data_IF_421531772899
#
_entry.id   IF_421531772899
#
_cell.length_a   1.000
_cell.length_b   1.000
_cell.length_c   1.000
_cell.angle_alpha   90.00
_cell.angle_beta   90.00
_cell.angle_gamma   90.00
#
_symmetry.space_group_name_H-M   'P 1'
#
loop_
_entity.id
_entity.type
_entity.pdbx_description
1 polymer ?
#
# COMPACT_ATOMS: atom_id res chain seq x y z
N UNK A 1 6.36 11.63 -21.13
CA UNK A 1 5.37 11.87 -19.62
C UNK A 1 3.92 10.74 -19.98
N UNK A 2 3.27 11.56 -20.99
CA UNK A 2 1.85 10.34 -21.09
C UNK A 2 2.30 8.58 -20.64
N UNK A 3 3.66 8.15 -21.36
CA UNK A 3 4.48 6.34 -20.85
C UNK A 3 4.15 6.60 -19.30
N UNK A 4 5.12 7.74 -19.04
CA UNK A 4 5.30 7.54 -17.23
C UNK A 4 4.41 7.77 -16.71
N UNK A 5 3.18 8.42 -16.91
CA UNK A 5 1.81 8.52 -15.99
C UNK A 5 0.93 7.60 -16.08
N UNK A 6 1.32 6.97 -17.14
CA UNK A 6 0.61 5.36 -17.41
C UNK A 6 0.93 4.19 -16.38
N UNK A 7 2.42 4.44 -16.67
CA UNK A 7 3.40 3.58 -15.48
C UNK A 7 3.17 3.87 -13.79
N UNK A 8 3.04 5.14 -13.57
CA UNK A 8 2.72 5.73 -11.93
C UNK A 8 0.84 5.31 -11.90
N UNK A 9 0.29 5.22 -12.33
CA UNK A 9 -1.08 4.84 -12.68
C UNK A 9 -1.07 3.21 -12.17
N UNK A 10 -0.67 2.89 -13.44
CA UNK A 10 -0.80 1.34 -13.87
C UNK A 10 0.20 0.39 -12.32
N UNK A 11 1.24 0.85 -12.48
CA UNK A 11 2.58 -0.05 -11.53
C UNK A 11 2.50 0.69 -10.09
N UNK A 12 2.30 1.77 -10.01
CA UNK A 12 3.25 2.70 -8.49
C UNK A 12 1.52 2.65 -7.62
N UNK A 13 1.08 3.39 -8.44
CA UNK A 13 -0.72 3.38 -7.72
C UNK A 13 -1.55 2.28 -7.30
N UNK A 14 -1.36 1.36 -8.50
CA UNK A 14 -2.26 0.36 -8.09
C UNK A 14 -2.07 -0.63 -7.11
N UNK A 15 -0.56 -1.24 -7.44
CA UNK A 15 0.02 -2.12 -6.32
C UNK A 15 0.04 -1.51 -5.13
N UNK A 16 0.53 -0.37 -4.57
CA UNK A 16 0.41 -0.14 -3.47
C UNK A 16 -1.48 0.32 -2.84
N UNK A 17 -2.38 0.76 -3.94
CA UNK A 17 -3.87 -0.12 -3.37
C UNK A 17 -3.79 -1.16 -3.06
N UNK A 18 -3.40 -2.44 -3.57
CA UNK A 18 -3.43 -3.70 -3.35
C UNK A 18 -2.62 -3.86 -2.30
N UNK A 19 -1.98 -3.54 -1.65
CA UNK A 19 -1.17 -3.56 -0.69
C UNK A 19 -1.68 -2.92 0.27
N UNK A 20 -2.11 -1.93 0.54
CA UNK A 20 -2.80 -1.02 1.31
C UNK A 20 -4.37 -1.88 1.54
N UNK A 21 -4.99 -2.35 0.40
CA UNK A 21 -6.19 -3.57 0.72
C UNK A 21 -6.13 -4.47 1.38
N UNK A 22 -4.29 -5.12 1.25
CA UNK A 22 -4.17 -6.29 1.90
C UNK A 22 -4.08 -6.37 3.47
N UNK A 23 -3.18 -4.94 3.74
CA UNK A 23 -2.91 -5.05 5.26
C UNK A 23 -4.50 -3.90 6.02
N UNK A 24 -4.70 -3.76 5.08
CA UNK A 24 -6.26 -3.24 5.75
C UNK A 24 -7.13 -4.55 6.71
N UNK A 25 -7.33 -5.80 5.19
CA UNK A 25 -8.10 -7.27 5.53
C UNK A 25 -6.98 -7.74 6.66
N UNK A 26 -5.93 -7.58 7.03
CA UNK A 26 -4.93 -8.11 8.25
C UNK A 26 -5.60 -7.36 9.54
N UNK A 27 -5.17 -6.04 9.24
CA UNK A 27 -5.68 -5.42 10.40
C UNK A 27 -7.19 -5.85 10.90
N UNK A 28 -7.90 -5.88 10.13
CA UNK A 28 -9.55 -6.20 10.64
C UNK A 28 -9.75 -7.26 11.42
N UNK A 29 -8.77 -8.57 10.64
CA UNK A 29 -9.23 -9.63 11.15
C UNK A 29 -8.58 -9.61 12.85
N UNK A 30 -7.35 -8.94 12.73
CA UNK A 30 -6.42 -8.92 14.09
C UNK A 30 -7.15 -8.09 15.21
N UNK A 31 -8.03 -6.99 14.63
CA UNK A 31 -8.90 -6.21 15.56
C UNK A 31 -9.83 -7.18 16.01
N UNK A 32 -10.65 -7.76 15.06
CA UNK A 32 -11.50 -8.71 15.78
C UNK A 32 -11.34 -10.06 16.76
N UNK A 33 -9.91 -10.69 16.02
CA UNK A 33 -9.77 -11.65 16.56
C UNK A 33 -9.33 -11.87 18.28
N UNK A 34 -8.66 -10.27 18.33
CA UNK A 34 -8.15 -9.98 19.99
C UNK A 34 -9.06 -10.28 20.77
N UNK A 35 -10.18 -9.57 20.66
CA UNK A 35 -11.60 -9.16 21.38
C UNK A 35 -12.33 -10.77 21.69
N UNK A 36 -12.44 -11.96 20.05
CA UNK A 36 -12.95 -12.94 20.32
C UNK A 36 -12.43 -13.85 21.13
N UNK A 37 -10.98 -14.00 20.77
CA UNK A 37 -10.11 -14.85 21.76
C UNK A 37 -10.21 -14.52 23.25
N UNK A 38 -9.92 -13.14 23.24
CA UNK A 38 -10.28 -13.07 25.24
C UNK A 38 -11.33 -13.59 25.71
N UNK A 39 -12.72 -13.04 24.62
CA UNK A 39 -13.88 -13.55 25.18
C UNK A 39 -14.22 -15.14 25.35
N UNK A 40 -14.03 -15.94 24.93
CA UNK A 40 -13.54 -17.02 25.05
C UNK A 40 -12.93 -17.82 26.10
N UNK A 41 -11.74 -17.11 26.13
CA UNK A 41 -10.32 -17.17 27.41
C UNK A 41 -11.20 -16.96 28.27
N UNK A 42 -12.25 -15.74 28.37
CA UNK A 42 -12.80 -15.39 29.74
C UNK A 42 -14.08 -16.48 29.90
N UNK A 43 -14.93 -16.62 29.47
CA UNK A 43 -15.64 -17.42 29.41
C UNK A 43 -15.45 -19.16 29.55
N UNK A 44 -14.39 -20.05 29.29
CA UNK A 44 -13.44 -21.30 29.19
C UNK A 44 -13.15 -21.09 30.82
N UNK A 45 -12.95 -19.68 31.26
CA UNK A 45 -12.13 -19.88 33.11
C UNK A 45 -13.34 -19.37 33.68
N UNK A 46 -14.63 -19.43 33.26
CA UNK A 46 -15.90 -19.15 34.28
C UNK A 46 -16.10 -20.38 34.84
N UNK A 47 -16.62 -21.55 33.34
CA UNK A 47 -16.87 -22.52 33.65
C UNK A 47 -16.04 -23.90 33.93
N UNK A 48 -14.46 -23.37 34.79
CA UNK A 48 -13.88 -24.16 35.42
C UNK A 48 -14.12 -24.59 36.54
N UNK A 49 -15.54 -25.11 36.83
CA UNK A 49 -15.50 -24.74 38.35
C UNK A 49 -15.29 -26.69 39.32
N UNK A 50 -15.08 -27.15 38.18
CA UNK A 50 -14.58 -28.45 38.53
C UNK A 50 -13.29 -29.53 38.19
N UNK A 51 -12.14 -28.38 38.24
CA UNK A 51 -11.05 -28.77 37.55
C UNK A 51 -10.88 -29.40 36.30
N UNK A 52 -12.00 -29.25 35.18
CA UNK A 52 -11.92 -29.75 34.07
C UNK A 52 -10.45 -29.17 33.27
N UNK A 53 -9.63 -30.23 32.83
CA UNK A 53 -8.42 -30.27 32.27
C UNK A 53 -8.60 -29.32 30.74
N UNK A 54 -9.95 -29.77 30.29
CA UNK A 54 -10.09 -29.32 29.02
C UNK A 54 -10.50 -28.19 29.02
N UNK A 55 -11.10 -27.01 30.21
CA UNK A 55 -11.90 -25.77 30.24
C UNK A 55 -10.37 -25.19 30.04
N UNK A 56 -9.21 -25.38 31.08
CA UNK A 56 -7.95 -24.87 31.56
C UNK A 56 -7.21 -24.78 29.99
N UNK A 57 -6.93 -25.47 29.54
CA UNK A 57 -6.86 -25.71 28.42
C UNK A 57 -6.99 -25.10 27.24
N UNK A 58 -7.91 -24.97 26.69
CA UNK A 58 -8.98 -23.75 25.91
C UNK A 58 -8.94 -22.30 26.26
N UNK A 59 -9.02 -21.95 27.99
CA UNK A 59 -8.43 -20.99 28.11
C UNK A 59 -7.37 -20.16 28.32
N UNK A 60 -6.24 -21.37 28.20
CA UNK A 60 -4.72 -21.22 28.27
C UNK A 60 -4.66 -20.84 26.66
N UNK A 61 -5.17 -21.43 26.01
CA UNK A 61 -4.85 -21.31 24.54
C UNK A 61 -5.21 -20.20 23.95
N UNK A 62 -6.48 -19.54 23.88
CA UNK A 62 -7.94 -18.82 23.61
C UNK A 62 -6.77 -17.38 24.29
N UNK A 63 -6.64 -17.77 25.66
CA UNK A 63 -5.62 -16.11 25.89
C UNK A 63 -4.39 -15.85 25.56
N UNK A 64 -3.59 -16.65 25.38
CA UNK A 64 -2.32 -16.98 24.64
C UNK A 64 -2.34 -16.53 23.12
N UNK A 65 -3.29 -16.72 22.43
CA UNK A 65 -3.20 -16.35 20.85
C UNK A 65 -4.01 -14.89 21.09
N UNK A 66 -4.86 -14.59 21.58
CA UNK A 66 -5.51 -13.20 21.84
C UNK A 66 -4.21 -12.58 22.04
N UNK A 67 -3.33 -12.63 23.30
CA UNK A 67 -1.85 -11.56 23.67
C UNK A 67 -1.32 -11.91 22.61
N UNK A 68 -1.16 -12.92 21.57
CA UNK A 68 -0.23 -13.14 20.43
C UNK A 68 -0.80 -11.65 19.69
N UNK A 69 -1.72 -12.21 19.36
CA UNK A 69 -2.66 -10.96 18.07
C UNK A 69 -2.72 -9.66 18.37
N UNK A 70 -2.89 -9.31 19.95
CA UNK A 70 -3.15 -7.95 20.44
C UNK A 70 -1.46 -7.02 20.39
N UNK A 71 -0.38 -8.34 20.39
CA UNK A 71 1.08 -8.19 20.40
C UNK A 71 1.33 -7.75 18.74
N UNK A 72 0.91 -8.50 17.87
CA UNK A 72 1.11 -8.37 16.75
C UNK A 72 0.28 -7.34 15.60
N UNK A 73 -0.80 -6.42 15.86
CA UNK A 73 -1.24 -5.74 15.87
C UNK A 73 -1.01 -4.47 16.36
N UNK A 74 -0.85 -4.28 17.25
CA UNK A 74 -0.10 -2.89 18.01
C UNK A 74 1.25 -2.79 18.04
N UNK A 75 1.97 -3.93 18.33
CA UNK A 75 3.98 -3.97 18.62
C UNK A 75 3.87 -3.80 16.64
N UNK A 76 3.20 -4.09 15.81
CA UNK A 76 3.27 -4.59 14.17
C UNK A 76 3.05 -2.87 13.77
N UNK A 77 2.01 -2.19 14.65
CA UNK A 77 1.67 -0.79 14.19
C UNK A 77 1.03 -0.99 12.70
N UNK A 78 0.15 -2.31 12.76
CA UNK A 78 -0.33 -3.18 11.26
C UNK A 78 -1.43 -1.73 10.67
N UNK A 79 -2.06 -0.84 11.54
CA UNK A 79 -2.75 0.49 10.88
C UNK A 79 -1.78 1.36 10.30
N UNK A 80 -0.80 1.60 10.87
CA UNK A 80 -0.01 3.14 10.70
C UNK A 80 0.78 2.53 9.72
N UNK A 81 0.81 0.73 8.77
CA UNK A 81 1.56 0.42 7.89
C UNK A 81 0.62 0.25 6.80
N UNK A 82 -0.71 0.34 7.11
CA UNK A 82 -1.96 0.51 6.13
C UNK A 82 -2.04 1.33 5.65
N UNK A 83 -2.38 2.98 6.48
CA UNK A 83 -1.78 4.56 5.99
C UNK A 83 -0.75 4.86 5.32
N UNK A 84 0.73 3.85 5.38
CA UNK A 84 1.74 4.37 4.81
C UNK A 84 1.38 3.87 3.50
N UNK A 85 0.75 2.73 2.85
CA UNK A 85 0.60 2.46 2.13
C UNK A 85 -0.57 3.56 1.17
N UNK A 86 -1.44 3.49 1.99
CA UNK A 86 -2.95 4.44 1.39
C UNK A 86 -1.65 6.03 1.05
N UNK A 87 -1.09 6.35 2.08
CA UNK A 87 -0.54 7.77 1.82
C UNK A 87 0.34 7.39 0.18
N UNK A 88 1.28 6.53 0.61
CA UNK A 88 1.90 6.49 -0.78
C UNK A 88 1.30 6.09 -2.54
N UNK A 89 -0.07 5.03 -2.24
CA UNK A 89 -0.84 5.07 -3.43
C UNK A 89 -1.47 6.75 -3.71
N UNK A 90 -1.64 7.51 -2.36
CA UNK A 90 -2.24 9.03 -2.61
C UNK A 90 -1.04 9.85 -3.51
N UNK A 91 -0.23 9.41 -2.97
CA UNK A 91 0.77 10.61 -4.13
C UNK A 91 1.12 9.88 -5.23
N UNK A 92 1.32 8.60 -5.54
CA UNK A 92 1.11 8.46 -7.23
C UNK A 92 -0.01 8.75 -8.13
N UNK A 93 -1.11 8.58 -7.49
CA UNK A 93 -2.48 8.94 -7.73
C UNK A 93 -2.35 10.63 -8.10
N UNK A 94 -2.14 11.54 -7.32
CA UNK A 94 -1.72 13.16 -7.47
C UNK A 94 -0.91 13.22 -8.05
N UNK A 95 0.13 12.25 -7.92
CA UNK A 95 1.18 12.73 -9.17
C UNK A 95 0.96 12.75 -10.72
N UNK A 96 0.31 11.20 -10.95
CA UNK A 96 -0.13 10.78 -12.32
C UNK A 96 -1.35 12.31 -12.80
N UNK A 97 -2.38 12.42 -12.13
CA UNK A 97 -3.46 13.65 -12.14
C UNK A 97 -2.44 14.86 -12.60
N UNK A 98 -1.42 15.14 -11.38
CA UNK A 98 -0.85 16.50 -11.78
C UNK A 98 -0.16 16.27 -13.40
N UNK A 99 1.00 15.00 -13.83
CA UNK A 99 1.62 14.97 -15.03
C UNK A 99 0.08 15.02 -16.08
N UNK A 100 -0.90 14.15 -16.27
CA UNK A 100 -2.14 14.39 -16.66
C UNK A 100 -2.57 15.70 -17.18
N UNK A 101 -2.57 16.72 -16.42
CA UNK A 101 -3.12 18.15 -15.80
C UNK A 101 -2.14 19.02 -16.91
N UNK A 102 -0.90 19.05 -16.62
CA UNK A 102 0.25 19.63 -17.27
C UNK A 102 0.03 19.30 -18.94
N UNK A 103 -0.41 18.09 -19.09
CA UNK A 103 -0.16 17.38 -20.49
C UNK A 103 -1.61 18.05 -21.59
N UNK A 104 -2.40 18.35 -20.48
CA UNK A 104 -3.91 18.89 -21.17
C UNK A 104 -4.00 19.92 -21.41
N UNK A 105 -3.40 20.70 -20.47
CA UNK A 105 -3.25 22.42 -20.61
C UNK A 105 -3.19 23.24 -21.57
N UNK A 106 -4.52 23.64 -22.30
CA UNK A 106 -5.01 24.27 -22.97
C UNK A 106 -4.10 25.67 -23.20
N UNK A 107 -4.04 26.41 -22.07
CA UNK A 107 -4.07 28.10 -21.80
C UNK A 107 -2.76 28.06 -21.86
N UNK A 108 -1.68 29.14 -22.77
CA UNK A 108 -0.49 29.15 -23.16
C UNK A 108 0.03 29.62 -21.58
N UNK A 109 -0.37 30.27 -20.83
CA UNK A 109 0.13 31.58 -19.68
C UNK A 109 0.03 30.31 -18.32
N UNK A 110 -0.71 29.63 -18.50
CA UNK A 110 -0.95 27.86 -17.17
C UNK A 110 0.31 27.37 -17.41
N UNK A 111 0.98 27.22 -18.93
CA UNK A 111 1.55 26.06 -19.22
C UNK A 111 2.57 25.81 -18.39
N UNK A 112 3.13 24.90 -17.73
CA UNK A 112 4.57 25.01 -17.00
C UNK A 112 5.69 25.13 -18.07
N UNK A 113 6.52 25.40 -18.03
CA UNK A 113 8.02 24.93 -18.79
C UNK A 113 8.07 23.55 -18.71
N UNK A 114 8.65 22.64 -20.03
CA UNK A 114 8.78 21.37 -19.83
C UNK A 114 9.69 21.23 -19.53
N UNK A 115 11.22 21.06 -19.04
CA UNK A 115 12.18 21.27 -18.77
C UNK A 115 12.24 21.08 -17.07
N UNK A 116 11.46 21.65 -16.80
CA UNK A 116 11.31 21.88 -15.29
C UNK A 116 10.47 21.02 -14.73
N UNK A 117 9.26 20.85 -15.37
CA UNK A 117 8.18 19.85 -15.57
C UNK A 117 8.56 18.56 -15.56
N UNK A 118 9.52 18.02 -16.54
CA UNK A 118 10.53 16.85 -16.26
C UNK A 118 11.04 16.91 -15.16
N UNK A 119 11.91 17.49 -15.01
CA UNK A 119 12.74 17.14 -13.78
C UNK A 119 12.14 17.45 -12.18
N UNK A 120 11.10 18.08 -12.36
CA UNK A 120 9.97 17.65 -10.90
C UNK A 120 9.45 16.72 -11.00
N UNK A 121 9.00 16.05 -11.90
CA UNK A 121 8.63 14.78 -12.33
C UNK A 121 9.94 14.05 -11.72
N UNK A 122 11.02 13.83 -12.64
CA UNK A 122 12.19 12.72 -12.42
C UNK A 122 12.72 13.00 -10.61
N UNK A 123 12.56 14.18 -10.28
CA UNK A 123 12.83 14.36 -8.67
C UNK A 123 11.66 13.25 -7.84
N UNK A 124 10.73 13.99 -8.02
CA UNK A 124 9.04 13.22 -7.59
C UNK A 124 9.23 11.41 -7.25
N UNK A 125 10.18 10.83 -8.25
CA UNK A 125 10.14 9.53 -8.76
C UNK A 125 11.59 9.07 -8.18
N UNK A 126 12.61 9.41 -7.92
CA UNK A 126 13.69 9.27 -7.26
C UNK A 126 14.59 9.06 -8.62
N UNK A 127 14.20 9.68 -9.95
CA UNK A 127 15.47 9.05 -11.26
C UNK A 127 16.24 10.31 -11.46
N UNK A 128 17.51 10.34 -12.33
CA UNK A 128 17.60 11.03 -12.92
C UNK A 128 16.35 11.65 -14.17
N UNK A 129 16.45 12.49 -15.57
CA UNK A 129 15.90 12.59 -16.23
C UNK A 129 16.60 11.87 -17.75
N UNK A 130 17.64 11.39 -17.97
CA UNK A 130 18.24 10.25 -18.65
C UNK A 130 17.37 8.66 -18.27
N UNK A 131 17.23 8.45 -16.98
CA UNK A 131 16.02 7.62 -16.63
C UNK A 131 14.92 7.73 -16.59
N UNK A 132 14.28 8.45 -16.55
CA UNK A 132 12.69 9.03 -16.79
C UNK A 132 12.42 8.65 -18.34
N UNK A 133 13.23 9.21 -19.02
CA UNK A 133 13.40 9.57 -20.65
C UNK A 133 13.41 8.00 -21.02
N UNK A 134 14.15 7.05 -20.60
CA UNK A 134 14.73 5.65 -20.57
C UNK A 134 13.38 4.97 -20.36
N UNK A 135 12.94 5.30 -19.56
CA UNK A 135 11.61 4.76 -18.83
C UNK A 135 10.40 4.59 -20.00
N UNK A 136 10.01 5.89 -20.55
CA UNK A 136 8.96 6.44 -21.29
C UNK A 136 9.25 5.43 -22.47
N UNK A 137 10.69 5.59 -22.99
CA UNK A 137 10.68 5.00 -24.40
C UNK A 137 10.65 3.13 -24.06
N UNK A 138 10.80 2.69 -23.07
CA UNK A 138 10.97 1.33 -22.77
C UNK A 138 9.19 0.99 -22.80
N UNK A 139 8.72 1.71 -22.47
CA UNK A 139 6.87 2.09 -22.29
C UNK A 139 6.30 1.76 -23.48
N UNK A 140 6.33 2.50 -24.09
CA UNK A 140 6.22 2.72 -25.50
C UNK A 140 6.88 1.66 -26.22
N UNK A 141 7.71 1.08 -26.16
CA UNK A 141 8.16 -0.30 -27.08
C UNK A 141 7.22 -1.86 -26.53
N UNK A 142 7.29 -1.38 -24.98
CA UNK A 142 6.44 -2.51 -24.10
C UNK A 142 5.38 -2.44 -24.93
N UNK A 143 4.15 -1.25 -25.27
CA UNK A 143 3.17 -0.93 -25.63
C UNK A 143 2.89 -1.76 -27.04
N UNK A 144 3.93 -1.15 -27.93
CA UNK A 144 3.78 -1.78 -28.90
C UNK A 144 4.01 -2.94 -29.42
N UNK A 145 4.99 -3.81 -28.75
CA UNK A 145 5.06 -4.87 -28.72
C UNK A 145 3.61 -5.92 -27.77
N UNK A 146 2.97 -5.09 -27.27
CA UNK A 146 2.08 -6.19 -26.64
C UNK A 146 2.55 -6.39 -25.08
N UNK A 147 3.71 -6.13 -24.41
CA UNK A 147 4.08 -6.87 -23.55
C UNK A 147 4.02 -5.84 -22.19
N UNK A 148 3.65 -6.81 -21.31
CA UNK A 148 3.48 -6.05 -20.07
C UNK A 148 4.86 -5.07 -19.17
N UNK A 149 5.13 -4.28 -19.21
CA UNK A 149 6.27 -3.29 -18.60
C UNK A 149 6.23 -3.88 -17.18
N UNK A 150 7.50 -4.16 -16.66
CA UNK A 150 7.62 -4.32 -15.78
C UNK A 150 8.20 -3.74 -14.44
N UNK A 151 9.24 -2.69 -14.98
CA UNK A 151 9.44 -1.36 -14.33
C UNK A 151 8.44 -0.82 -13.41
N UNK A 152 8.76 -0.66 -12.21
CA UNK A 152 8.23 0.58 -12.03
C UNK A 152 8.32 2.12 -11.92
N UNK A 153 8.04 2.93 -11.87
CA UNK A 153 8.10 4.58 -12.24
C UNK A 153 9.00 4.78 -11.11
N UNK A 154 8.44 5.02 -10.01
CA UNK A 154 9.25 5.01 -8.74
C UNK A 154 10.35 4.19 -7.88
N UNK A 155 11.56 5.11 -7.96
CA UNK A 155 13.10 4.21 -7.60
C UNK A 155 13.02 4.46 -5.44
N UNK A 156 11.92 5.60 -4.96
CA UNK A 156 12.13 5.76 -3.68
C UNK A 156 11.98 4.99 -2.82
N UNK A 157 10.71 3.73 -3.07
CA UNK A 157 10.16 3.05 -2.30
C UNK A 157 9.71 1.70 -3.02
#
# INVERSE_FOLDING_TARGET
MREVAEIVKSKDAEDYVRLGNLVLKVNKILATSGPVLSGIAALSSAFVGDWSSAGMAVAAAAGSLAAAVNALEHGGQIGMVFEMYRNTAGFFGLLEESIRGTLEEKEWEKRENGEVFERKVALKLGRSLSQLRQLATKSAAAREEGISMDEFASKLF
#
